data_IF_681756798348
#
_entry.id   IF_681756798348
#
_cell.length_a   1.000
_cell.length_b   1.000
_cell.length_c   1.000
_cell.angle_alpha   90.00
_cell.angle_beta   90.00
_cell.angle_gamma   90.00
#
_symmetry.space_group_name_H-M   'P 1'
#
loop_
_entity.id
_entity.type
_entity.pdbx_description
1 polymer ?
#
# COMPACT_ATOMS: atom_id res chain seq x y z
N UNK A 1 -75.99 -12.82 -22.88
CA UNK A 1 -75.16 -13.59 -23.78
C UNK A 1 -74.86 -13.97 -22.52
N UNK A 2 -75.06 -15.49 -22.33
CA UNK A 2 -74.12 -16.88 -22.71
C UNK A 2 -72.97 -17.06 -21.38
N UNK A 3 -73.07 -17.85 -20.78
CA UNK A 3 -72.37 -19.12 -20.56
C UNK A 3 -71.59 -19.32 -20.86
N UNK A 4 -70.65 -20.17 -19.98
CA UNK A 4 -71.02 -21.34 -19.30
C UNK A 4 -69.76 -21.42 -18.06
N UNK A 5 -69.93 -21.76 -17.05
CA UNK A 5 -69.60 -23.06 -15.94
C UNK A 5 -67.88 -23.41 -16.16
N UNK A 6 -67.87 -23.54 -15.01
CA UNK A 6 -67.62 -24.93 -14.86
C UNK A 6 -67.46 -25.14 -13.21
N UNK A 7 -67.96 -25.59 -12.36
CA UNK A 7 -68.35 -26.41 -11.04
C UNK A 7 -66.87 -27.67 -11.00
N UNK A 8 -66.35 -27.48 -9.68
CA UNK A 8 -66.27 -28.78 -8.92
C UNK A 8 -64.76 -28.37 -8.19
N UNK A 9 -64.47 -28.61 -6.74
CA UNK A 9 -64.53 -29.58 -5.86
C UNK A 9 -63.65 -30.43 -5.34
N UNK A 10 -62.81 -29.77 -4.50
CA UNK A 10 -62.11 -30.64 -3.07
C UNK A 10 -61.16 -30.88 -3.19
N UNK A 11 -60.00 -30.46 -2.20
CA UNK A 11 -58.78 -31.28 -1.89
C UNK A 11 -58.36 -30.72 -0.30
N UNK A 12 -58.94 -30.66 0.56
CA UNK A 12 -58.36 -29.92 1.92
C UNK A 12 -57.09 -31.29 1.78
N UNK A 13 -55.95 -30.68 2.72
CA UNK A 13 -55.60 -31.44 3.59
C UNK A 13 -53.81 -30.69 2.62
N UNK A 14 -52.55 -30.82 3.31
CA UNK A 14 -52.08 -30.80 4.83
C UNK A 14 -50.83 -29.43 4.99
N UNK A 15 -50.98 -28.80 6.09
CA UNK A 15 -49.72 -28.62 6.70
C UNK A 15 -48.30 -29.00 6.58
N UNK A 16 -47.71 -27.62 5.69
CA UNK A 16 -46.24 -27.84 5.86
C UNK A 16 -45.54 -26.47 6.40
N UNK A 17 -45.04 -26.49 7.24
CA UNK A 17 -44.13 -25.52 7.85
C UNK A 17 -43.21 -25.70 7.18
N UNK A 18 -42.83 -24.27 6.50
CA UNK A 18 -41.03 -24.18 6.13
C UNK A 18 -41.10 -22.41 6.10
N UNK A 19 -40.28 -22.10 7.17
CA UNK A 19 -39.62 -21.04 7.37
C UNK A 19 -38.78 -20.79 6.51
N UNK A 20 -38.76 -20.23 5.49
CA UNK A 20 -37.63 -20.01 4.19
C UNK A 20 -37.56 -18.36 4.30
N UNK A 21 -37.25 -17.61 5.23
CA UNK A 21 -37.02 -15.96 5.14
C UNK A 21 -35.62 -16.38 4.18
N UNK A 22 -36.14 -15.91 3.24
CA UNK A 22 -34.91 -15.36 1.83
C UNK A 22 -33.86 -14.24 2.61
N UNK A 23 -32.53 -14.44 2.81
CA UNK A 23 -31.68 -13.53 3.62
C UNK A 23 -31.24 -12.90 2.38
N UNK A 24 -32.03 -11.82 1.59
CA UNK A 24 -31.49 -10.86 0.83
C UNK A 24 -30.17 -10.61 1.17
N UNK A 25 -28.92 -11.12 1.45
CA UNK A 25 -27.32 -11.47 1.38
C UNK A 25 -27.18 -9.67 0.52
N UNK A 26 -27.33 -8.74 0.70
CA UNK A 26 -26.80 -7.49 0.49
C UNK A 26 -25.30 -7.51 0.37
N UNK A 27 -24.42 -7.55 -0.84
CA UNK A 27 -23.32 -7.82 -1.30
C UNK A 27 -22.84 -6.05 0.01
N UNK A 28 -22.46 -6.20 0.96
CA UNK A 28 -21.51 -4.79 1.17
C UNK A 28 -20.94 -4.75 0.30
N UNK A 29 -20.70 -3.50 -0.64
CA UNK A 29 -19.83 -2.58 -1.03
C UNK A 29 -18.82 -3.26 -0.41
N UNK A 30 -17.36 -3.88 -0.61
CA UNK A 30 -16.44 -3.76 0.18
C UNK A 30 -16.16 -2.72 0.43
N UNK A 31 -16.40 -1.88 1.72
CA UNK A 31 -15.79 -0.38 1.56
C UNK A 31 -14.11 -0.66 1.53
N UNK A 32 -13.85 -0.34 0.47
CA UNK A 32 -12.32 0.32 0.01
C UNK A 32 -12.08 1.35 1.28
N UNK A 33 -11.57 0.94 2.37
CA UNK A 33 -11.27 1.72 3.46
C UNK A 33 -10.32 2.94 3.08
N UNK A 34 -11.26 4.26 2.93
CA UNK A 34 -10.01 5.38 1.83
C UNK A 34 -8.47 5.10 2.72
N UNK A 35 -7.75 5.41 2.39
CA UNK A 35 -6.30 4.90 2.75
C UNK A 35 -5.68 5.82 3.77
N UNK A 36 -5.89 4.58 4.57
CA UNK A 36 -5.93 4.92 6.16
C UNK A 36 -4.34 5.57 6.55
N UNK A 37 -3.97 6.65 7.52
CA UNK A 37 -2.88 6.85 7.82
C UNK A 37 -1.61 5.71 8.21
N UNK A 38 -0.96 5.47 7.93
CA UNK A 38 -0.43 3.77 8.62
C UNK A 38 -0.02 4.37 9.98
N UNK A 39 -0.21 2.76 11.02
CA UNK A 39 0.78 3.85 12.25
C UNK A 39 0.83 2.32 12.71
N UNK A 40 2.09 2.45 13.36
CA UNK A 40 2.27 1.19 14.60
C UNK A 40 4.03 0.79 13.50
N UNK A 41 4.36 -0.42 14.01
CA UNK A 41 5.21 -0.95 13.19
C UNK A 41 4.78 -2.22 12.29
N UNK A 42 5.41 -1.67 10.96
CA UNK A 42 6.19 -2.78 9.49
C UNK A 42 7.20 -3.32 9.42
N UNK A 43 6.66 -4.25 8.94
CA UNK A 43 8.08 -5.86 8.38
C UNK A 43 8.07 -4.81 6.77
N UNK A 44 9.44 -4.14 6.59
CA UNK A 44 10.25 -4.24 5.54
C UNK A 44 10.75 -5.04 4.91
N UNK A 45 10.17 -5.41 3.79
CA UNK A 45 11.04 -6.40 3.07
C UNK A 45 11.49 -5.70 1.38
N UNK A 46 12.53 -5.86 0.84
CA UNK A 46 12.92 -5.37 -0.42
C UNK A 46 13.91 -6.32 -0.80
N UNK A 47 13.58 -6.85 -2.40
CA UNK A 47 14.15 -8.00 -3.19
C UNK A 47 14.59 -7.06 -4.23
N UNK A 48 15.81 -7.39 -4.93
CA UNK A 48 16.66 -6.85 -5.70
C UNK A 48 17.32 -7.94 -6.12
N UNK A 49 17.36 -8.87 -7.69
CA UNK A 49 18.19 -9.85 -7.90
C UNK A 49 18.06 -11.07 -6.50
N UNK A 50 19.43 -11.21 -6.52
CA UNK A 50 19.57 -12.70 -5.12
C UNK A 50 19.79 -11.71 -3.82
N UNK A 51 19.76 -10.49 -3.82
CA UNK A 51 19.89 -9.62 -2.68
C UNK A 51 18.56 -9.93 -1.85
N UNK A 52 18.42 -9.59 -0.62
CA UNK A 52 17.14 -9.51 -0.03
C UNK A 52 17.48 -8.65 1.46
N UNK A 53 16.79 -7.60 1.40
CA UNK A 53 16.66 -7.36 2.56
C UNK A 53 15.76 -6.96 3.62
N UNK A 54 15.61 -6.71 5.09
CA UNK A 54 14.51 -7.07 5.48
C UNK A 54 15.13 -5.73 6.47
N UNK A 55 13.70 -5.09 7.04
CA UNK A 55 13.98 -4.19 8.37
C UNK A 55 12.62 -3.71 9.17
N UNK A 56 12.73 -3.41 10.08
CA UNK A 56 11.48 -2.37 11.10
C UNK A 56 11.26 -1.44 10.67
N UNK A 57 10.09 -0.71 10.17
CA UNK A 57 9.93 0.39 10.31
C UNK A 57 8.57 0.83 11.20
N UNK A 58 9.01 2.26 12.14
CA UNK A 58 7.65 2.66 12.78
C UNK A 58 6.98 3.51 12.07
N UNK A 59 5.48 3.79 12.05
CA UNK A 59 4.61 4.58 11.38
C UNK A 59 3.90 5.22 13.04
N UNK A 60 4.37 6.54 12.95
CA UNK A 60 3.66 7.40 13.50
C UNK A 60 3.26 8.76 12.76
N UNK A 61 1.40 8.65 13.03
CA UNK A 61 1.14 9.75 12.27
C UNK A 61 0.95 10.87 13.05
N UNK A 62 1.71 12.31 12.05
CA UNK A 62 1.64 13.20 12.16
C UNK A 62 0.43 14.44 11.71
N UNK A 63 -0.35 13.59 10.79
CA UNK A 63 -1.91 14.57 10.26
C UNK A 63 -2.81 13.24 9.00
N UNK A 64 -3.67 13.74 8.94
CA UNK A 64 -4.63 13.16 7.66
C UNK A 64 -3.75 12.98 6.94
N UNK A 65 -2.49 13.74 6.08
CA UNK A 65 -1.22 13.13 5.08
C UNK A 65 -0.27 12.82 5.03
N UNK A 66 0.08 12.92 6.32
CA UNK A 66 1.06 13.52 7.11
C UNK A 66 1.54 11.75 8.26
N UNK A 67 2.42 11.15 8.02
CA UNK A 67 2.92 9.90 8.81
C UNK A 67 4.99 10.25 8.80
N UNK A 68 5.18 10.24 9.95
CA UNK A 68 6.71 10.06 10.24
C UNK A 68 6.89 8.63 10.65
N UNK A 69 8.13 8.41 9.77
CA UNK A 69 8.35 7.13 9.53
C UNK A 69 10.00 7.15 10.02
N UNK A 70 9.98 5.90 11.16
CA UNK A 70 11.44 5.42 11.94
C UNK A 70 11.90 3.73 11.12
N UNK A 71 12.84 3.86 10.90
CA UNK A 71 13.00 2.66 9.98
C UNK A 71 14.24 2.41 9.49
N UNK A 72 15.26 2.92 8.80
CA UNK A 72 16.90 1.88 8.51
C UNK A 72 17.16 3.91 9.25
N UNK A 73 18.59 3.72 8.96
CA UNK A 73 19.58 5.09 9.52
C UNK A 73 19.55 6.00 8.67
N UNK A 74 18.74 5.88 7.46
CA UNK A 74 18.28 6.96 6.66
C UNK A 74 16.90 7.25 6.28
N UNK A 75 16.09 6.69 7.17
CA UNK A 75 14.81 7.10 7.16
C UNK A 75 14.20 6.93 8.81
N UNK A 76 15.53 8.21 9.38
CA UNK A 76 15.07 8.48 10.75
C UNK A 76 14.21 9.43 10.80
N UNK A 77 13.08 9.27 11.39
CA UNK A 77 11.97 10.84 11.83
C UNK A 77 11.68 11.29 10.03
N UNK A 78 11.73 10.52 9.26
CA UNK A 78 11.34 11.09 7.77
C UNK A 78 9.89 11.10 7.41
N UNK A 79 9.70 12.36 7.12
CA UNK A 79 8.16 12.67 6.90
C UNK A 79 7.24 12.22 5.57
N UNK A 80 6.65 11.71 5.49
CA UNK A 80 5.63 11.02 4.13
C UNK A 80 4.93 11.92 4.34
N UNK A 81 4.31 12.03 3.19
CA UNK A 81 3.15 12.97 2.24
C UNK A 81 2.10 11.93 2.05
N UNK A 82 1.01 11.96 2.05
CA UNK A 82 0.12 11.49 0.96
C UNK A 82 -0.44 12.33 -0.59
N UNK A 83 -0.07 11.71 -0.97
CA UNK A 83 -0.52 12.10 -2.40
C UNK A 83 -0.93 11.71 -3.30
N UNK A 84 -2.40 11.72 -3.85
CA UNK A 84 -2.81 10.73 -4.84
C UNK A 84 -2.61 9.15 -4.46
N UNK A 85 -3.11 9.00 -3.43
CA UNK A 85 -3.30 7.43 -2.57
C UNK A 85 -1.24 6.77 -2.63
N UNK A 86 -0.48 7.39 -2.58
CA UNK A 86 0.92 7.20 -2.81
C UNK A 86 1.45 8.28 -1.25
N UNK A 87 1.80 7.24 -0.51
CA UNK A 87 2.69 8.01 0.55
C UNK A 87 4.57 8.57 -0.12
N UNK A 88 5.12 9.34 -0.11
CA UNK A 88 6.16 9.30 -0.78
C UNK A 88 6.91 11.04 -0.19
N UNK A 89 8.45 10.46 0.34
CA UNK A 89 8.91 10.95 1.08
C UNK A 89 10.56 11.37 -0.23
N UNK A 90 11.30 12.60 0.37
CA UNK A 90 12.15 12.77 -0.36
C UNK A 90 13.67 13.49 0.37
N UNK A 91 14.55 12.91 0.63
CA UNK A 91 15.74 12.84 1.59
C UNK A 91 17.40 13.44 0.78
N UNK A 92 17.58 13.97 1.31
CA UNK A 92 19.10 13.93 0.58
C UNK A 92 19.79 13.13 1.37
N UNK A 93 21.06 12.71 0.89
CA UNK A 93 22.46 11.86 1.61
C UNK A 93 23.82 11.55 0.77
N UNK A 94 24.77 11.09 1.44
CA UNK A 94 25.95 11.27 0.37
C UNK A 94 26.17 9.67 0.36
N UNK A 95 26.82 9.75 -0.60
CA UNK A 95 27.43 8.20 -0.79
C UNK A 95 29.30 8.74 -1.28
N UNK A 96 30.13 7.40 -1.32
CA UNK A 96 31.07 7.39 -2.32
C UNK A 96 31.39 7.22 -3.53
N UNK A 97 31.72 8.22 -4.00
CA UNK A 97 31.97 8.38 -5.18
C UNK A 97 32.78 6.95 -6.01
N UNK A 98 32.87 5.93 -6.38
CA UNK A 98 33.66 4.53 -6.53
C UNK A 98 34.94 4.66 -7.65
N UNK A 99 34.79 6.48 -8.18
CA UNK A 99 36.33 6.61 -9.43
C UNK A 99 37.48 7.41 -7.76
N UNK A 100 36.77 8.15 -7.43
CA UNK A 100 38.05 9.16 -6.49
C UNK A 100 37.67 9.15 -5.01
N UNK A 101 36.34 8.39 -4.90
CA UNK A 101 36.20 8.23 -3.32
C UNK A 101 35.34 9.29 -1.79
N UNK A 102 35.60 10.44 -3.32
CA UNK A 102 34.75 11.87 -3.20
C UNK A 102 32.90 11.40 -2.71
N UNK A 103 33.23 12.33 -1.50
CA UNK A 103 31.58 12.18 -1.20
C UNK A 103 31.07 13.03 -2.12
N UNK A 104 30.18 11.99 -2.75
CA UNK A 104 29.02 12.80 -3.56
C UNK A 104 27.42 12.57 -3.12
N UNK A 105 26.89 13.85 -3.64
CA UNK A 105 25.40 14.09 -2.95
C UNK A 105 24.45 13.60 -3.76
N UNK A 106 23.41 12.63 -3.00
CA UNK A 106 22.38 12.14 -3.24
C UNK A 106 21.14 12.18 -3.15
N UNK A 107 20.23 12.16 -4.19
CA UNK A 107 18.42 12.06 -3.60
C UNK A 107 18.02 10.86 -3.48
N UNK A 108 17.40 10.56 -2.38
CA UNK A 108 16.17 9.48 -2.10
C UNK A 108 15.30 9.81 -2.00
N UNK A 109 14.34 8.58 -2.91
CA UNK A 109 12.82 8.83 -2.88
C UNK A 109 12.66 7.78 -2.76
N UNK A 110 11.48 7.73 -1.27
CA UNK A 110 10.63 6.20 -1.56
C UNK A 110 9.47 7.05 -1.59
N UNK A 111 8.70 6.22 -2.32
CA UNK A 111 7.53 6.55 -2.60
C UNK A 111 6.38 4.60 -2.26
N UNK A 112 5.74 4.38 -1.28
CA UNK A 112 4.47 3.64 -1.77
C UNK A 112 3.35 4.01 -1.32
N UNK A 113 2.27 2.65 -2.22
CA UNK A 113 0.61 2.62 -2.17
C UNK A 113 0.14 2.81 -0.63
N UNK A 114 -0.78 3.49 -0.39
CA UNK A 114 -1.10 3.62 0.83
C UNK A 114 -1.81 2.51 1.13
N UNK A 115 -2.48 1.70 0.55
CA UNK A 115 -3.73 0.70 0.18
C UNK A 115 -2.47 -1.23 0.37
N UNK A 116 -1.94 -1.06 -0.78
CA UNK A 116 -1.14 -1.88 -0.87
C UNK A 116 -0.14 -2.30 -0.26
N UNK A 117 0.45 -1.12 0.41
CA UNK A 117 1.93 -0.64 0.94
C UNK A 117 3.11 -1.47 0.12
N UNK A 118 3.16 -1.55 -0.72
CA UNK A 118 3.84 -1.76 -2.07
C UNK A 118 4.19 -0.52 -2.43
N UNK A 119 5.90 -0.87 -2.45
CA UNK A 119 6.76 0.90 -2.64
C UNK A 119 8.04 0.61 -3.50
N UNK A 120 8.40 1.60 -3.95
CA UNK A 120 9.98 1.36 -4.77
C UNK A 120 10.82 2.78 -3.94
N UNK A 121 11.98 2.51 -3.35
CA UNK A 121 13.39 3.40 -3.15
C UNK A 121 14.14 3.26 -4.14
N UNK A 122 14.22 4.38 -4.69
CA UNK A 122 15.40 5.03 -5.48
C UNK A 122 16.01 5.97 -5.19
N UNK A 123 17.41 5.55 -5.39
CA UNK A 123 18.44 6.63 -5.16
C UNK A 123 19.57 7.12 -6.19
N UNK A 124 19.15 8.02 -6.45
CA UNK A 124 19.83 9.09 -7.67
C UNK A 124 21.18 9.88 -7.68
N UNK A 125 22.49 10.33 -8.17
CA UNK A 125 23.43 11.17 -7.52
C UNK A 125 22.52 12.46 -8.43
N UNK A 126 23.21 13.29 -7.35
CA UNK A 126 22.89 14.96 -7.39
C UNK A 126 23.29 15.70 -8.73
N UNK A 127 25.06 15.11 -8.13
CA UNK A 127 26.19 15.38 -8.90
C UNK A 127 27.00 14.19 -9.86
N UNK A 128 27.59 14.77 -11.28
CA UNK A 128 28.56 13.32 -11.50
C UNK A 128 29.71 13.26 -10.75
N UNK A 129 29.36 11.88 -11.04
CA UNK A 129 30.39 11.23 -10.23
C UNK A 129 31.83 10.34 -11.53
N UNK A 130 33.14 11.21 -11.42
CA UNK A 130 33.80 10.87 -12.54
C UNK A 130 33.40 11.69 -14.04
N UNK A 131 33.28 10.60 -15.16
CA UNK A 131 32.70 11.00 -16.25
C UNK A 131 31.14 10.90 -16.74
N UNK A 132 30.62 10.53 -15.75
CA UNK A 132 29.27 9.83 -16.03
C UNK A 132 28.52 10.87 -15.76
N UNK A 133 27.10 10.60 -16.48
CA UNK A 133 26.29 11.90 -16.50
C UNK A 133 25.49 12.25 -14.71
N UNK A 134 25.15 13.30 -14.27
CA UNK A 134 24.89 13.40 -13.14
C UNK A 134 23.54 13.10 -13.29
N UNK A 135 22.44 13.48 -12.22
CA UNK A 135 21.51 12.17 -12.17
C UNK A 135 20.86 11.12 -12.13
N UNK A 136 21.97 10.17 -12.43
CA UNK A 136 22.31 8.86 -12.55
C UNK A 136 21.37 8.45 -11.54
N UNK A 137 20.70 6.73 -11.67
CA UNK A 137 19.78 6.23 -10.32
C UNK A 137 20.96 5.23 -10.50
N UNK A 138 21.64 4.89 -9.05
CA UNK A 138 22.35 4.12 -8.67
C UNK A 138 21.94 3.31 -7.52
N UNK A 139 20.82 3.35 -7.14
CA UNK A 139 20.55 2.15 -7.01
C UNK A 139 18.58 1.99 -7.04
N UNK A 140 17.90 0.98 -7.58
CA UNK A 140 16.18 1.06 -6.81
C UNK A 140 15.80 -0.38 -6.95
N UNK A 141 15.59 -0.11 -5.47
CA UNK A 141 14.73 -1.11 -4.42
C UNK A 141 12.91 -1.13 -4.88
N UNK A 142 12.33 -2.49 -4.99
CA UNK A 142 11.49 -2.74 -4.80
C UNK A 142 10.81 -3.29 -3.46
N UNK A 143 10.00 -2.64 -2.48
CA UNK A 143 9.73 -2.96 -1.28
C UNK A 143 8.76 -3.39 -1.20
N UNK A 144 8.16 -4.72 0.08
CA UNK A 144 6.74 -4.16 0.60
C UNK A 144 6.83 -4.22 1.73
N UNK A 145 5.91 -3.35 2.27
CA UNK A 145 5.58 -3.01 3.64
C UNK A 145 4.52 -4.02 4.28
N UNK A 146 4.90 -4.80 5.35
CA UNK A 146 3.67 -5.63 5.85
C UNK A 146 3.19 -5.03 7.66
N UNK A 147 1.41 -4.76 8.04
CA UNK A 147 1.68 -4.65 9.02
C UNK A 147 2.24 -5.56 10.20
N UNK A 148 2.90 -5.78 11.00
CA UNK A 148 3.47 -6.63 11.96
C UNK A 148 2.85 -6.37 13.72
N UNK A 149 1.75 -5.05 13.47
CA UNK A 149 1.20 -5.01 15.05
C UNK A 149 0.53 -3.88 14.97
#
# INVERSE_FOLDING_TARGET
MEGEAMMRTWGKLAAGAACGVLVAGGAMPAAHAGPEVPSGQYAFSAQHGPSQRSATWTFTPCGPTCTTVDGERWLQNADFHLNGGRWEYSGRGSMDCPVDHTPLPVSKTVSFDAVTLAGQWTTATLEQCGRGPAGGVVGQWEFQLTKTG
#
